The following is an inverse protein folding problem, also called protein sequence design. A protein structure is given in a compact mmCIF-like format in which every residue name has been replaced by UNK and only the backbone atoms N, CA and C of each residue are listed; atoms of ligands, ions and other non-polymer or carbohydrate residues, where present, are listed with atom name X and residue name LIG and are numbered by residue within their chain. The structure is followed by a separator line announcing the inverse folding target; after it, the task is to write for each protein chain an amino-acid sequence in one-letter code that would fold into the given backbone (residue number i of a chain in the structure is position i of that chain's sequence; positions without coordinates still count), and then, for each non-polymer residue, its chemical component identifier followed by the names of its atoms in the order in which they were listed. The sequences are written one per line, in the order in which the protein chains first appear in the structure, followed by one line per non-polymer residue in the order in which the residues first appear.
data_IF_676337839573
#
_entry.id   IF_676337839573
#
_cell.length_a   1.000
_cell.length_b   1.000
_cell.length_c   1.000
_cell.angle_alpha   90.00
_cell.angle_beta   90.00
_cell.angle_gamma   90.00
#
_symmetry.space_group_name_H-M   'P 1'
#
loop_
_entity.id
_entity.type
_entity.pdbx_description
1 polymer ?
#
# COMPACT_ATOMS: atom_id res chain seq x y z
N UNK A 1 13.26 3.70 -22.30
CA UNK A 1 13.65 3.65 -20.91
C UNK A 1 14.15 3.03 -19.94
N UNK A 2 14.95 2.80 -19.71
CA UNK A 2 16.17 2.15 -19.37
C UNK A 2 16.41 1.41 -17.85
N UNK A 3 16.04 2.40 -16.96
CA UNK A 3 16.61 2.38 -15.69
C UNK A 3 15.53 1.87 -14.59
N UNK A 4 15.84 0.55 -13.81
CA UNK A 4 14.99 0.69 -12.55
C UNK A 4 14.96 1.89 -11.62
N UNK A 5 14.15 1.86 -10.66
CA UNK A 5 14.36 3.00 -9.47
C UNK A 5 15.00 2.42 -8.79
N UNK A 6 14.92 0.80 -8.08
CA UNK A 6 15.93 0.08 -7.12
C UNK A 6 15.36 0.33 -5.86
N UNK A 7 13.85 0.67 -5.49
CA UNK A 7 13.52 1.12 -4.26
C UNK A 7 14.31 0.38 -2.79
N UNK A 8 13.87 -1.05 -3.75
CA UNK A 8 15.32 -1.74 -1.69
C UNK A 8 16.63 -1.65 -1.79
N UNK A 9 16.95 -1.48 -2.78
CA UNK A 9 18.63 -0.29 -2.22
C UNK A 9 18.69 0.78 -2.07
N UNK A 10 17.52 1.81 -1.81
CA UNK A 10 17.78 3.40 -2.18
C UNK A 10 16.58 3.75 -1.02
N UNK A 11 15.91 2.86 -0.31
CA UNK A 11 15.25 3.48 0.85
C UNK A 11 14.74 1.86 1.34
N UNK A 12 13.77 2.69 2.79
CA UNK A 12 13.40 0.90 3.43
C UNK A 12 11.77 2.13 3.95
N UNK A 13 10.82 1.23 3.88
CA UNK A 13 9.73 1.36 4.94
C UNK A 13 9.71 1.99 6.43
N UNK A 14 9.14 3.04 6.67
CA UNK A 14 8.60 3.49 7.73
C UNK A 14 7.50 2.68 8.51
N UNK A 15 7.51 2.62 10.02
CA UNK A 15 6.10 2.35 10.45
C UNK A 15 5.00 2.83 9.61
N UNK A 16 3.91 1.87 9.29
CA UNK A 16 2.71 2.66 8.67
C UNK A 16 1.71 2.66 9.58
N UNK A 17 0.56 2.80 8.99
CA UNK A 17 -0.98 3.06 9.67
C UNK A 17 -1.84 2.31 8.82
N UNK A 18 -2.66 1.20 9.48
CA UNK A 18 -3.84 0.73 8.96
C UNK A 18 -4.84 1.48 9.83
N UNK A 19 -5.86 1.35 8.90
CA UNK A 19 -7.43 1.92 9.38
C UNK A 19 -8.64 1.23 8.38
N UNK A 20 -9.69 1.75 9.25
CA UNK A 20 -10.68 1.18 8.30
C UNK A 20 -11.59 2.47 8.00
N UNK A 21 -12.33 2.68 7.07
CA UNK A 21 -13.45 3.44 7.18
C UNK A 21 -15.06 2.73 6.18
N UNK A 22 -16.03 4.11 6.46
CA UNK A 22 -16.95 3.27 5.35
C UNK A 22 -17.27 3.92 4.34
N UNK A 23 -17.42 3.57 3.03
CA UNK A 23 -17.78 3.74 1.95
C UNK A 23 -19.11 3.11 1.55
N UNK A 24 -20.15 4.47 1.16
CA UNK A 24 -21.37 4.20 0.48
C UNK A 24 -21.24 5.15 -0.96
N UNK A 25 -22.31 5.01 -2.10
CA UNK A 25 -22.49 5.81 -2.90
C UNK A 25 -23.47 5.15 -3.83
N UNK A 26 -24.42 5.87 -3.53
CA UNK A 26 -26.18 5.12 -3.55
C UNK A 26 -26.44 5.46 -5.51
N UNK A 27 -25.87 6.47 -5.70
CA UNK A 27 -26.20 7.30 -7.39
C UNK A 27 -25.31 5.99 -8.06
N UNK A 28 -24.65 4.83 -7.79
CA UNK A 28 -24.06 3.78 -8.00
C UNK A 28 -24.77 2.47 -7.73
N UNK A 29 -25.47 2.37 -6.85
CA UNK A 29 -26.01 0.88 -6.08
C UNK A 29 -24.83 0.43 -5.37
N UNK A 30 -24.08 1.47 -5.25
CA UNK A 30 -22.40 0.26 -4.10
C UNK A 30 -23.15 0.50 -2.34
N UNK A 31 -23.54 -0.41 -2.05
CA UNK A 31 -24.30 -0.46 -1.12
C UNK A 31 -22.68 -0.14 0.16
N UNK A 32 -23.35 0.44 1.71
CA UNK A 32 -22.03 1.07 2.55
C UNK A 32 -21.72 -0.06 2.71
N UNK A 33 -20.15 -0.25 2.87
CA UNK A 33 -19.07 -1.39 2.91
C UNK A 33 -18.14 -0.50 3.91
N UNK A 34 -17.64 -1.31 4.58
CA UNK A 34 -16.23 -1.18 5.57
C UNK A 34 -14.89 -1.68 4.54
N UNK A 35 -14.12 -0.58 4.28
CA UNK A 35 -13.26 -0.59 3.41
C UNK A 35 -11.63 -0.28 4.62
N UNK A 36 -10.72 -1.33 3.98
CA UNK A 36 -9.76 -0.94 5.09
C UNK A 36 -8.65 -0.39 4.07
N UNK A 37 -7.63 0.08 4.84
CA UNK A 37 -6.74 1.01 4.14
C UNK A 37 -5.07 0.64 4.81
N UNK A 38 -4.35 0.60 4.06
CA UNK A 38 -2.96 0.47 4.57
C UNK A 38 -2.17 1.24 4.10
N UNK A 39 -1.21 2.31 5.08
CA UNK A 39 -0.27 3.37 4.49
C UNK A 39 1.14 3.48 4.88
N UNK A 40 1.91 3.06 4.12
CA UNK A 40 3.41 2.82 4.31
C UNK A 40 4.44 3.85 3.81
N UNK A 41 4.27 4.53 4.39
CA UNK A 41 5.49 5.99 3.93
C UNK A 41 7.20 4.94 4.06
N UNK A 42 7.69 5.86 3.46
CA UNK A 42 9.40 5.27 2.95
C UNK A 42 10.13 6.08 3.50
N UNK A 43 11.43 5.81 3.64
CA UNK A 43 12.13 7.30 4.42
C UNK A 43 12.27 7.67 3.36
N UNK A 44 12.36 8.88 3.21
CA UNK A 44 13.02 10.17 1.83
C UNK A 44 14.34 9.68 0.91
N UNK A 45 14.14 9.44 -0.08
CA UNK A 45 15.53 9.10 -0.63
C UNK A 45 15.76 9.57 -1.85
N UNK A 46 16.66 9.58 -2.59
CA UNK A 46 17.32 10.40 -3.55
C UNK A 46 17.05 8.89 -5.07
N UNK A 47 15.85 9.74 -5.80
CA UNK A 47 15.54 8.55 -6.57
C UNK A 47 16.26 8.90 -7.86
N UNK A 48 17.15 9.60 -8.01
CA UNK A 48 17.77 9.94 -9.15
C UNK A 48 16.36 10.61 -10.86
N UNK A 49 15.18 11.06 -10.07
CA UNK A 49 14.40 11.35 -11.56
C UNK A 49 14.97 12.71 -11.24
N UNK A 50 15.32 13.19 -12.01
CA UNK A 50 15.75 14.88 -12.98
C UNK A 50 14.80 15.76 -12.56
N UNK A 51 13.38 15.68 -12.89
CA UNK A 51 12.43 16.38 -12.51
C UNK A 51 11.56 16.08 -11.17
N UNK A 52 12.19 15.36 -10.05
CA UNK A 52 11.77 15.34 -8.83
C UNK A 52 12.33 16.17 -7.94
N UNK A 53 12.11 16.81 -6.85
CA UNK A 53 12.75 17.37 -5.72
C UNK A 53 13.84 16.66 -5.11
N UNK A 54 14.46 16.62 -4.38
CA UNK A 54 14.99 15.56 -4.01
C UNK A 54 15.72 16.13 -2.38
N UNK A 55 15.64 15.17 -1.41
CA UNK A 55 14.91 13.77 -1.49
C UNK A 55 13.67 13.50 -1.49
N UNK A 56 12.85 12.78 -2.50
CA UNK A 56 11.65 12.44 -2.76
C UNK A 56 10.62 11.82 -1.49
N UNK A 57 9.30 12.52 -1.07
CA UNK A 57 8.87 12.11 -0.07
C UNK A 57 8.11 10.79 -1.22
N UNK A 58 7.64 9.30 -0.55
CA UNK A 58 7.55 8.10 -1.16
C UNK A 58 6.13 7.43 -0.08
N UNK A 59 5.48 7.15 -0.49
CA UNK A 59 4.03 6.00 0.10
C UNK A 59 3.59 4.82 -0.80
N UNK A 60 3.51 4.15 -0.33
CA UNK A 60 3.01 2.83 -0.94
C UNK A 60 1.46 2.95 0.05
N UNK A 61 0.49 3.42 -0.96
CA UNK A 61 -0.93 2.93 -0.43
C UNK A 61 -1.99 2.13 -0.69
N UNK A 62 -1.96 0.93 0.19
CA UNK A 62 -3.23 -0.19 -0.41
C UNK A 62 -4.46 0.07 0.32
N UNK A 63 -4.92 -0.07 -0.69
CA UNK A 63 -6.54 0.55 -0.09
C UNK A 63 -7.88 -0.17 -0.92
N UNK A 64 -9.11 -0.14 -0.41
CA UNK A 64 -10.13 -0.83 -1.17
C UNK A 64 -9.96 -2.26 -0.88
N UNK A 65 -9.69 -2.82 0.37
CA UNK A 65 -9.47 -4.46 1.47
C UNK A 65 -11.46 -3.93 1.75
N UNK A 66 -12.71 -4.82 0.93
CA UNK A 66 -13.38 -5.28 1.75
C UNK A 66 -13.51 -6.66 2.22
N UNK A 67 -12.88 -6.69 3.42
CA UNK A 67 -12.48 -7.88 4.02
C UNK A 67 -13.75 -8.76 4.46
N UNK A 68 -14.49 -8.13 5.02
CA UNK A 68 -16.44 -8.70 5.48
C UNK A 68 -16.02 -9.31 7.07
N UNK A 69 -15.05 -8.49 7.50
CA UNK A 69 -14.74 -8.67 9.14
C UNK A 69 -15.71 -8.26 10.00
N UNK A 70 -16.21 -9.02 11.04
CA UNK A 70 -16.90 -8.64 11.99
C UNK A 70 -16.78 -7.10 13.22
N UNK A 71 -15.38 -7.86 13.12
CA UNK A 71 -14.46 -6.23 13.95
C UNK A 71 -13.22 -6.14 13.15
N UNK A 72 -13.37 -4.66 12.57
CA UNK A 72 -12.35 -4.73 11.64
C UNK A 72 -10.63 -4.61 12.24
N UNK A 73 -11.09 -4.56 13.39
CA UNK A 73 -9.44 -5.12 13.97
C UNK A 73 -8.72 -6.54 14.10
N UNK A 74 -9.85 -7.43 13.46
CA UNK A 74 -9.39 -8.70 13.67
C UNK A 74 -8.61 -9.22 12.15
N UNK A 75 -7.49 -8.48 11.86
CA UNK A 75 -6.51 -8.67 10.50
C UNK A 75 -5.74 -9.50 10.90
N UNK A 76 -5.03 -10.69 12.15
CA UNK A 76 -4.30 -11.26 12.22
C UNK A 76 -4.57 -12.65 11.43
N UNK A 77 -3.23 -12.88 11.05
CA UNK A 77 -3.27 -14.47 9.69
C UNK A 77 -3.94 -13.48 8.68
N UNK A 78 -4.14 -12.66 8.41
CA UNK A 78 -4.78 -12.24 6.80
C UNK A 78 -3.61 -12.53 5.68
N UNK A 79 -3.95 -13.06 4.44
CA UNK A 79 -3.11 -13.03 3.34
C UNK A 79 -4.08 -12.38 2.47
N UNK A 80 -3.45 -11.31 2.17
CA UNK A 80 -3.70 -10.15 1.00
C UNK A 80 -3.27 -10.64 -0.74
N UNK A 81 -4.12 -10.15 -1.70
CA UNK A 81 -3.39 -10.32 -2.91
C UNK A 81 -4.92 -10.13 -3.75
N UNK A 82 -4.13 -9.30 -4.90
CA UNK A 82 -5.19 -8.60 -5.91
C UNK A 82 -5.82 -9.75 -6.59
N UNK A 83 -5.33 -11.09 -6.61
CA UNK A 83 -6.29 -12.55 -7.31
C UNK A 83 -7.08 -12.44 -6.56
N UNK A 84 -7.20 -12.39 -4.94
CA UNK A 84 -8.32 -12.76 -4.35
C UNK A 84 -8.97 -11.59 -3.80
N UNK A 85 -8.94 -10.19 -4.19
CA UNK A 85 -9.45 -9.08 -3.57
C UNK A 85 -9.28 -8.32 -4.96
N UNK A 86 -9.99 -8.52 -6.24
CA UNK A 86 -9.60 -7.55 -7.27
C UNK A 86 -10.18 -6.46 -7.25
N UNK A 87 -11.04 -6.12 -6.70
CA UNK A 87 -11.50 -4.78 -6.26
C UNK A 87 -10.01 -3.81 -5.35
N UNK A 88 -9.53 -4.50 -4.58
CA UNK A 88 -8.56 -3.80 -4.15
C UNK A 88 -8.03 -2.82 -4.93
N UNK A 89 -7.14 -1.57 -4.35
CA UNK A 89 -6.28 -0.72 -4.79
C UNK A 89 -4.64 -0.87 -4.44
N UNK A 90 -3.83 -0.98 -5.23
CA UNK A 90 -2.04 -0.34 -4.74
C UNK A 90 -1.35 0.55 -5.39
N UNK A 91 -0.95 1.35 -4.86
CA UNK A 91 -0.61 2.64 -5.95
C UNK A 91 0.67 3.07 -4.91
N UNK A 92 2.16 3.25 -5.51
CA UNK A 92 3.03 4.01 -4.86
C UNK A 92 3.32 5.30 -5.61
N UNK A 93 3.18 6.59 -4.40
CA UNK A 93 3.40 7.86 -4.74
C UNK A 93 4.98 8.11 -4.52
N UNK A 94 5.72 8.52 -5.96
CA UNK A 94 6.52 8.57 -6.26
C UNK A 94 6.92 10.15 -6.47
N UNK A 95 7.18 11.23 -5.25
CA UNK A 95 6.78 12.56 -5.60
C UNK A 95 5.48 12.94 -5.97
N UNK A 96 5.14 13.27 -6.95
CA UNK A 96 3.72 13.51 -7.81
C UNK A 96 3.17 12.42 -8.92
N UNK A 97 4.10 11.42 -8.58
CA UNK A 97 3.80 10.20 -9.91
C UNK A 97 3.06 9.21 -9.27
N UNK A 98 1.69 8.83 -9.55
CA UNK A 98 1.01 7.92 -8.99
C UNK A 98 1.12 6.50 -9.55
N UNK A 99 1.63 5.77 -9.29
CA UNK A 99 2.14 4.67 -10.07
C UNK A 99 1.57 3.35 -9.52
N UNK A 100 0.61 2.65 -10.05
CA UNK A 100 -0.20 1.11 -9.40
C UNK A 100 0.88 0.34 -9.24
N UNK A 101 0.61 -0.67 -8.31
CA UNK A 101 0.63 -1.60 -8.34
C UNK A 101 0.16 -2.88 -7.51
N UNK A 102 0.35 -4.18 -8.21
CA UNK A 102 -0.28 -5.43 -8.16
C UNK A 102 0.42 -6.01 -7.14
N UNK A 103 -0.77 -6.50 -5.99
CA UNK A 103 -0.42 -6.93 -4.70
C UNK A 103 0.03 -8.88 -4.94
N UNK A 104 1.29 -8.88 -5.01
CA UNK A 104 1.38 -10.51 -5.27
C UNK A 104 1.22 -11.28 -3.61
N UNK A 105 1.49 -10.91 -2.76
CA UNK A 105 1.11 -11.22 -1.68
C UNK A 105 1.43 -10.01 -0.21
N UNK A 106 0.62 -10.28 0.78
CA UNK A 106 0.71 -9.35 1.72
C UNK A 106 0.02 -10.49 2.88
N UNK A 107 0.93 -10.69 3.79
CA UNK A 107 0.49 -11.32 5.12
C UNK A 107 0.96 -10.29 6.25
N UNK A 108 -0.20 -10.48 6.90
CA UNK A 108 -0.57 -9.44 8.46
C UNK A 108 -0.56 -10.26 9.48
N UNK A 109 0.17 -9.96 10.34
CA UNK A 109 0.41 -10.73 11.87
C UNK A 109 0.20 -9.70 12.97
N UNK A 110 -0.71 -9.87 13.68
CA UNK A 110 -0.24 -9.30 14.50
C UNK A 110 0.52 -9.36 16.00
N UNK A 111 1.68 -8.78 15.98
CA UNK A 111 2.43 -8.79 17.10
C UNK A 111 2.27 -8.61 18.62
N UNK A 112 1.13 -7.17 19.02
CA UNK A 112 0.50 -6.48 19.67
C UNK A 112 -0.38 -6.08 19.52
N UNK A 113 -1.20 -5.76 20.36
CA UNK A 113 -2.63 -5.28 20.21
C UNK A 113 -2.26 -3.64 19.46
N UNK A 114 -3.30 -4.03 18.50
CA UNK A 114 -3.12 -3.02 17.31
C UNK A 114 -1.92 -2.64 16.47
N UNK A 115 -0.92 -3.79 16.76
CA UNK A 115 0.53 -3.21 16.06
C UNK A 115 0.76 -4.80 15.41
N UNK A 116 0.85 -4.90 13.90
CA UNK A 116 1.24 -5.71 12.77
C UNK A 116 2.08 -5.57 11.93
N UNK A 117 2.69 -6.63 11.94
CA UNK A 117 4.03 -7.01 11.10
C UNK A 117 3.59 -7.06 9.60
N UNK A 118 4.02 -6.49 8.66
CA UNK A 118 3.51 -6.83 7.20
C UNK A 118 4.50 -7.57 6.31
N UNK A 119 4.47 -8.55 5.50
CA UNK A 119 5.14 -9.30 5.11
C UNK A 119 4.56 -9.41 3.48
N UNK A 120 5.22 -8.24 2.81
CA UNK A 120 4.66 -8.22 1.56
C UNK A 120 5.74 -8.18 -0.11
N UNK A 121 4.97 -8.64 -1.34
CA UNK A 121 5.53 -8.87 -2.24
C UNK A 121 4.76 -8.33 -3.26
N UNK A 122 5.37 -7.30 -4.04
CA UNK A 122 4.46 -6.16 -4.81
C UNK A 122 5.15 -6.18 -6.80
N UNK A 123 4.43 -6.22 -7.71
CA UNK A 123 4.90 -5.29 -8.35
C UNK A 123 4.81 -4.18 -8.95
N UNK A 124 5.47 -3.36 -9.00
CA UNK A 124 5.12 -1.52 -9.03
C UNK A 124 5.12 -1.59 -11.03
N UNK A 125 4.49 -1.01 -11.04
CA UNK A 125 3.57 -0.48 -12.62
C UNK A 125 4.48 0.73 -13.38
N UNK A 126 5.63 1.15 -12.79
CA UNK A 126 6.38 2.54 -13.22
C UNK A 126 6.43 3.41 -14.52
N UNK A 127 5.89 1.96 -15.75
CA UNK A 127 5.84 2.17 -16.92
C UNK A 127 4.59 3.20 -17.24
N UNK A 128 3.57 2.96 -16.77
CA UNK A 128 2.28 3.19 -16.84
C UNK A 128 2.26 5.04 -16.52
N UNK A 129 2.99 5.56 -15.70
CA UNK A 129 3.43 6.82 -15.86
C UNK A 129 4.48 7.09 -16.57
N UNK A 130 5.08 6.50 -17.55
CA UNK A 130 6.52 6.54 -18.13
C UNK A 130 7.58 7.19 -16.85
N UNK A 131 7.76 6.35 -15.72
CA UNK A 131 8.71 6.84 -14.62
C UNK A 131 9.97 5.92 -14.55
N UNK A 132 9.87 4.70 -14.31
CA UNK A 132 10.76 3.68 -15.01
C UNK A 132 10.34 2.57 -16.07
N UNK A 133 11.16 1.50 -15.59
CA UNK A 133 10.99 0.16 -15.44
C UNK A 133 10.02 -0.64 -14.30
N UNK A 134 9.26 -1.75 -14.79
CA UNK A 134 8.36 -2.15 -13.85
C UNK A 134 9.22 -2.86 -12.37
N UNK A 135 9.22 -3.17 -11.40
CA UNK A 135 9.78 -3.49 -10.47
C UNK A 135 9.29 -4.55 -9.74
N UNK A 136 10.12 -5.65 -9.13
CA UNK A 136 9.62 -6.21 -7.76
C UNK A 136 10.27 -5.92 -6.63
N UNK A 137 8.71 -5.55 -5.69
CA UNK A 137 9.30 -5.03 -4.39
C UNK A 137 8.55 -5.68 -3.35
N UNK A 138 10.02 -6.38 -2.77
CA UNK A 138 9.75 -7.14 -1.33
C UNK A 138 9.90 -6.57 -0.24
N UNK A 139 8.55 -6.70 0.90
CA UNK A 139 9.10 -5.48 2.16
C UNK A 139 8.56 -6.65 3.49
N UNK A 140 9.54 -5.96 4.19
CA UNK A 140 8.81 -6.68 5.95
C UNK A 140 8.75 -5.01 6.56
N UNK A 141 7.78 -4.83 7.24
CA UNK A 141 7.48 -3.49 8.28
C UNK A 141 6.27 -3.75 8.84
N UNK A 142 6.00 -2.69 10.02
CA UNK A 142 5.11 -2.51 11.22
C UNK A 142 4.01 -1.80 10.49
N UNK A 143 3.13 -1.74 10.95
CA UNK A 143 1.89 -0.75 10.95
C UNK A 143 1.05 -0.77 12.16
N UNK A 144 0.60 0.37 12.62
CA UNK A 144 -0.55 0.32 13.55
C UNK A 144 -1.70 0.59 13.38
N UNK A 145 -2.15 0.04 14.08
CA UNK A 145 -3.96 0.79 13.66
C UNK A 145 -4.16 2.05 14.09
N UNK A 146 -5.25 2.66 13.22
CA UNK A 146 -5.39 3.87 14.11
C UNK A 146 -7.06 4.02 13.47
N UNK A 147 -7.77 4.64 14.61
CA UNK A 147 -8.94 4.68 14.81
C UNK A 147 -10.36 4.66 13.64
N UNK A 148 -11.49 4.06 13.30
CA UNK A 148 -11.81 3.87 12.38
C UNK A 148 -12.44 5.55 12.12
N UNK A 149 -12.46 6.19 10.58
CA UNK A 149 -13.13 7.09 10.53
C UNK A 149 -14.50 7.03 10.14
N UNK A 150 -15.55 7.34 10.59
CA UNK A 150 -17.13 7.15 10.41
C UNK A 150 -17.77 7.15 8.88
#
# INVERSE_FOLDING_TARGET
MDSVIGLSGKTELMEGEIMAYWFENQKIGFPRTLIHRITLPFKPFYSGLPWESQPVETMLMLDWYSLGLSDPKQLNHLQLCQAQHPESEATIYLGNAYNPCDVLRLDVTEIKPGLFELNGKLLINFEHEMVARNELFEFKTLARWTETQP
#
